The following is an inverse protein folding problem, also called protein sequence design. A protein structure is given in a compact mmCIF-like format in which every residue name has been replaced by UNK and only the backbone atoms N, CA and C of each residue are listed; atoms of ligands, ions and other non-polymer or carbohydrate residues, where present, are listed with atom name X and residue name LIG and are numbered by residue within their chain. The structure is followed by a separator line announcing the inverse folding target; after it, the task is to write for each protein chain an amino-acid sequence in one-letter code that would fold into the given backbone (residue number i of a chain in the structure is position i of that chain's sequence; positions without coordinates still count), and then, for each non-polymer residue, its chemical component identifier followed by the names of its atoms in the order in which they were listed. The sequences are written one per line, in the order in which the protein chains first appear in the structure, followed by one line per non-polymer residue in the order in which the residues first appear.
data_IF_811266981701
#
_entry.id   IF_811266981701
#
_cell.length_a   1.000
_cell.length_b   1.000
_cell.length_c   1.000
_cell.angle_alpha   90.00
_cell.angle_beta   90.00
_cell.angle_gamma   90.00
#
_symmetry.space_group_name_H-M   'P 1'
#
loop_
_entity.id
_entity.type
_entity.pdbx_description
1 polymer ?
#
# COMPACT_ATOMS: atom_id res chain seq x y z
N UNK A 1 -19.42 14.37 -29.55
CA UNK A 1 -18.94 12.81 -29.08
C UNK A 1 -19.00 13.29 -27.81
N UNK A 2 -19.51 12.06 -27.24
CA UNK A 2 -19.81 12.13 -25.84
C UNK A 2 -18.12 11.41 -25.18
N UNK A 3 -18.32 12.69 -24.45
CA UNK A 3 -16.76 11.93 -23.60
C UNK A 3 -17.10 10.96 -22.27
N UNK A 4 -16.83 10.18 -22.40
CA UNK A 4 -17.18 8.97 -21.27
C UNK A 4 -16.34 8.79 -20.41
N UNK A 5 -16.34 8.70 -19.12
CA UNK A 5 -15.86 8.30 -17.87
C UNK A 5 -14.44 7.86 -18.65
N UNK A 6 -13.15 8.53 -18.21
CA UNK A 6 -11.57 8.58 -18.27
C UNK A 6 -10.79 8.12 -17.02
N UNK A 7 -12.04 8.10 -16.08
CA UNK A 7 -11.39 7.55 -14.29
C UNK A 7 -11.79 6.24 -13.64
N UNK A 8 -12.13 5.62 -14.96
CA UNK A 8 -12.36 3.68 -14.73
C UNK A 8 -11.34 2.98 -14.27
N UNK A 9 -10.03 3.56 -14.52
CA UNK A 9 -9.38 2.63 -14.34
C UNK A 9 -8.50 2.54 -12.77
N UNK A 10 -8.80 3.16 -11.96
CA UNK A 10 -8.34 3.00 -10.64
C UNK A 10 -9.44 1.98 -9.81
N UNK A 11 -9.49 0.65 -9.88
CA UNK A 11 -10.08 -0.25 -9.05
C UNK A 11 -9.19 -0.24 -8.14
N UNK A 12 -10.21 -0.29 -7.14
CA UNK A 12 -9.25 0.24 -5.53
C UNK A 12 -9.67 -1.52 -5.21
N UNK A 13 -8.89 -1.73 -4.77
CA UNK A 13 -8.84 -3.19 -4.14
C UNK A 13 -8.97 -2.50 -2.87
N UNK A 14 -9.93 -2.51 -2.08
CA UNK A 14 -10.50 -2.50 -0.64
C UNK A 14 -9.97 -3.55 -0.25
N UNK A 15 -8.93 -3.47 0.25
CA UNK A 15 -8.03 -4.27 1.39
C UNK A 15 -9.21 -4.22 2.62
N UNK A 16 -10.08 -4.64 2.60
CA UNK A 16 -11.27 -5.11 3.81
C UNK A 16 -10.32 -6.10 4.83
N UNK A 17 -9.64 -5.41 5.60
CA UNK A 17 -8.88 -5.75 6.94
C UNK A 17 -10.10 -5.99 7.24
N UNK A 18 -11.45 -6.22 7.18
CA UNK A 18 -12.63 -6.68 7.81
C UNK A 18 -12.79 -8.28 7.77
N UNK A 19 -12.71 -8.73 9.00
CA UNK A 19 -12.53 -10.20 9.46
C UNK A 19 -13.86 -10.91 9.11
N UNK A 20 -13.91 -11.56 8.52
CA UNK A 20 -15.05 -12.74 8.51
C UNK A 20 -14.62 -14.16 9.29
N UNK A 21 -14.89 -13.60 10.53
CA UNK A 21 -14.92 -15.07 11.43
C UNK A 21 -15.42 -16.35 11.07
N UNK A 22 -14.09 -16.83 11.74
CA UNK A 22 -14.38 -18.69 11.61
C UNK A 22 -14.54 -18.82 12.90
N UNK A 23 -15.93 -18.91 13.54
CA UNK A 23 -15.95 -19.56 15.09
C UNK A 23 -15.64 -21.27 15.01
N UNK A 24 -14.43 -21.94 15.30
CA UNK A 24 -14.32 -23.29 15.39
C UNK A 24 -14.33 -23.67 16.84
N UNK A 25 -15.64 -24.58 16.85
CA UNK A 25 -15.55 -25.19 18.06
C UNK A 25 -14.77 -25.99 18.80
N UNK A 26 -14.42 -26.40 19.90
CA UNK A 26 -13.65 -27.17 20.68
C UNK A 26 -14.23 -28.61 20.98
N UNK A 27 -13.51 -29.67 21.12
CA UNK A 27 -13.34 -30.27 21.80
C UNK A 27 -12.14 -30.90 22.66
N UNK A 28 -10.96 -31.11 23.20
CA UNK A 28 -10.75 -31.93 24.18
C UNK A 28 -10.20 -33.15 24.25
N UNK A 29 -8.71 -33.31 24.88
CA UNK A 29 -7.82 -33.85 26.12
C UNK A 29 -7.70 -35.12 25.01
N UNK A 30 -6.16 -34.99 25.63
CA UNK A 30 -5.53 -36.85 26.10
C UNK A 30 -4.13 -36.25 26.36
N UNK A 31 -3.72 -37.08 27.75
CA UNK A 31 -2.56 -36.64 28.39
C UNK A 31 -0.99 -37.55 27.91
N UNK A 32 -0.22 -36.35 28.44
CA UNK A 32 1.29 -36.66 28.59
C UNK A 32 2.23 -37.83 29.10
N UNK A 33 2.85 -38.46 28.69
CA UNK A 33 4.49 -37.65 29.42
C UNK A 33 5.92 -37.58 28.67
N UNK A 34 6.67 -37.51 29.41
CA UNK A 34 7.57 -37.13 28.65
C UNK A 34 9.03 -37.78 28.11
N UNK A 35 9.70 -37.16 27.43
CA UNK A 35 11.21 -37.53 27.28
C UNK A 35 12.07 -36.43 26.54
N UNK A 36 13.45 -36.81 26.81
CA UNK A 36 14.50 -35.78 27.00
C UNK A 36 14.97 -34.99 26.19
N UNK A 37 15.71 -33.59 26.20
CA UNK A 37 17.09 -33.40 25.66
C UNK A 37 17.45 -33.17 24.14
N UNK A 38 16.79 -32.17 23.51
CA UNK A 38 18.02 -31.04 22.98
C UNK A 38 17.97 -29.90 23.05
N UNK A 39 19.00 -28.78 23.69
CA UNK A 39 19.07 -27.51 24.04
C UNK A 39 19.33 -26.87 22.06
N UNK A 40 19.37 -26.09 21.82
CA UNK A 40 19.58 -25.79 20.57
C UNK A 40 18.99 -24.68 20.32
N UNK A 41 20.26 -23.85 20.37
CA UNK A 41 20.54 -22.17 20.88
C UNK A 41 19.64 -21.70 19.25
N UNK A 42 18.24 -21.26 19.21
CA UNK A 42 18.04 -21.03 17.65
C UNK A 42 17.06 -19.53 18.16
N UNK A 43 16.48 -19.24 19.23
CA UNK A 43 16.14 -18.16 19.86
C UNK A 43 16.34 -16.76 19.60
N UNK A 44 17.89 -16.49 19.06
CA UNK A 44 18.64 -14.66 19.18
C UNK A 44 17.63 -14.46 17.96
N UNK A 45 17.84 -15.07 16.44
CA UNK A 45 17.66 -14.84 15.11
C UNK A 45 16.00 -13.74 15.40
N UNK A 46 15.16 -15.57 15.80
CA UNK A 46 13.84 -14.93 15.61
C UNK A 46 13.18 -13.90 16.29
N UNK A 47 14.09 -13.68 17.53
CA UNK A 47 13.31 -12.41 18.41
C UNK A 47 13.75 -11.19 17.93
N UNK A 48 15.11 -11.59 17.12
CA UNK A 48 15.81 -9.65 16.42
C UNK A 48 14.97 -9.52 15.41
N UNK A 49 14.71 -10.58 14.39
CA UNK A 49 13.26 -10.06 12.85
C UNK A 49 12.18 -9.96 13.55
N UNK A 50 11.49 -10.22 14.58
CA UNK A 50 10.31 -9.88 14.60
C UNK A 50 10.70 -8.32 15.40
N UNK A 51 11.56 -8.01 16.58
CA UNK A 51 11.84 -6.34 16.27
C UNK A 51 11.93 -6.25 15.75
N UNK A 52 12.80 -6.09 14.59
CA UNK A 52 12.95 -5.35 13.15
C UNK A 52 11.51 -5.00 12.60
N UNK A 53 10.81 -6.04 12.16
CA UNK A 53 9.42 -6.37 11.72
C UNK A 53 8.41 -5.19 12.49
N UNK A 54 8.61 -5.18 13.54
CA UNK A 54 7.56 -4.50 14.87
C UNK A 54 7.70 -3.19 14.27
N UNK A 55 9.12 -2.70 14.27
CA UNK A 55 9.81 -1.24 14.87
C UNK A 55 9.84 -1.18 13.13
N UNK A 56 9.74 -1.49 11.74
CA UNK A 56 8.96 -1.71 10.97
C UNK A 56 8.00 -0.94 10.23
N UNK A 57 6.85 -1.65 11.27
CA UNK A 57 5.41 -1.47 10.73
C UNK A 57 4.96 0.04 11.60
N UNK A 58 5.93 0.34 12.77
CA UNK A 58 5.75 1.27 13.31
C UNK A 58 6.23 2.57 12.30
N UNK A 59 7.41 2.39 11.54
CA UNK A 59 7.63 3.45 10.85
C UNK A 59 7.23 3.60 9.20
N UNK A 60 6.50 2.46 8.74
CA UNK A 60 5.47 2.78 7.81
C UNK A 60 3.88 3.32 8.35
N UNK A 61 3.71 3.18 9.50
CA UNK A 61 2.55 3.65 9.31
C UNK A 61 2.31 4.91 9.03
N UNK A 62 2.83 5.83 9.33
CA UNK A 62 2.44 7.04 8.99
C UNK A 62 3.00 7.67 7.27
N UNK A 63 3.49 6.49 6.55
CA UNK A 63 3.12 6.38 4.78
C UNK A 63 2.48 5.81 4.62
N UNK A 64 1.32 4.44 5.37
CA UNK A 64 0.19 4.10 5.00
C UNK A 64 -1.04 5.31 5.09
N UNK A 65 -0.82 6.09 6.27
CA UNK A 65 -1.81 7.12 6.13
C UNK A 65 -2.06 7.99 5.68
N UNK A 66 -0.96 8.34 4.75
CA UNK A 66 -0.75 9.24 3.76
C UNK A 66 -1.34 8.29 2.37
N UNK A 67 -1.13 7.53 2.03
CA UNK A 67 -1.77 6.85 0.98
C UNK A 67 -2.81 6.53 1.16
N UNK A 68 -3.65 6.19 2.47
CA UNK A 68 -5.16 6.08 2.51
C UNK A 68 -5.66 7.35 2.18
N UNK A 69 -5.17 8.65 2.51
CA UNK A 69 -5.56 9.53 2.11
C UNK A 69 -5.70 9.68 0.71
N UNK A 70 -4.29 9.43 -0.11
CA UNK A 70 -3.69 9.41 -1.97
C UNK A 70 -5.07 8.92 -2.17
N UNK A 71 -5.64 7.77 -1.84
CA UNK A 71 -6.37 6.90 -2.55
C UNK A 71 -7.75 7.52 -2.32
N UNK A 72 -8.28 7.96 -0.93
CA UNK A 72 -9.27 8.55 -0.86
C UNK A 72 -9.45 9.64 -1.83
N UNK A 73 -8.68 10.91 -1.87
CA UNK A 73 -8.63 11.56 -2.88
C UNK A 73 -9.12 11.04 -4.29
N UNK A 74 -8.09 10.01 -4.91
CA UNK A 74 -8.55 9.68 -6.06
C UNK A 74 -10.07 9.55 -6.18
N UNK A 75 -10.98 8.40 -4.87
CA UNK A 75 -12.16 7.92 -4.82
C UNK A 75 -13.13 9.35 -5.09
N UNK A 76 -13.01 10.34 -4.52
CA UNK A 76 -13.59 11.29 -4.51
C UNK A 76 -13.05 12.21 -5.76
N UNK A 77 -12.21 12.10 -6.49
CA UNK A 77 -12.63 12.36 -7.77
C UNK A 77 -13.24 11.54 -8.74
N UNK A 78 -13.07 9.95 -8.70
CA UNK A 78 -13.55 9.30 -9.28
C UNK A 78 -14.99 9.26 -9.25
N UNK A 79 -15.61 10.02 -7.93
CA UNK A 79 -16.81 9.36 -7.97
C UNK A 79 -18.01 11.02 -7.75
N UNK A 80 -16.73 12.44 -7.83
CA UNK A 80 -17.41 13.60 -8.55
C UNK A 80 -17.96 13.81 -9.33
N UNK A 81 -19.27 13.83 -10.05
CA UNK A 81 -19.90 14.03 -10.90
C UNK A 81 -19.69 15.60 -11.52
N UNK A 82 -18.82 16.78 -10.49
CA UNK A 82 -18.87 18.09 -10.96
C UNK A 82 -17.48 17.71 -11.47
N UNK A 83 -16.61 16.46 -11.54
CA UNK A 83 -15.02 16.99 -11.67
C UNK A 83 -14.91 16.64 -13.02
N UNK A 84 -16.10 15.82 -13.80
CA UNK A 84 -16.23 15.71 -15.37
C UNK A 84 -16.70 17.05 -16.09
N UNK A 85 -17.53 17.83 -15.58
CA UNK A 85 -18.02 19.13 -15.86
C UNK A 85 -16.46 20.13 -15.85
N UNK A 86 -15.49 19.79 -15.09
CA UNK A 86 -14.72 20.76 -15.05
C UNK A 86 -13.68 20.35 -16.57
N UNK A 87 -13.46 21.61 -17.28
CA UNK A 87 -11.88 22.05 -18.34
C UNK A 87 -10.65 21.00 -17.94
N UNK A 88 -10.14 20.91 -19.08
CA UNK A 88 -8.86 19.85 -18.63
C UNK A 88 -7.87 20.58 -17.86
N UNK A 89 -7.77 22.25 -17.99
CA UNK A 89 -6.96 23.17 -16.97
C UNK A 89 -7.61 23.05 -15.69
N UNK A 90 -8.45 23.11 -15.86
CA UNK A 90 -9.51 22.78 -14.37
C UNK A 90 -8.96 21.54 -13.45
N UNK A 91 -8.84 20.47 -14.11
CA UNK A 91 -8.55 19.17 -13.84
C UNK A 91 -7.15 19.03 -13.70
N UNK A 92 -6.47 19.42 -14.47
CA UNK A 92 -4.97 19.60 -13.64
C UNK A 92 -4.74 20.39 -12.67
N UNK A 93 -5.25 21.19 -12.96
CA UNK A 93 -5.17 22.04 -11.31
C UNK A 93 -5.72 21.50 -10.01
N UNK A 94 -6.90 20.95 -10.58
CA UNK A 94 -6.68 19.84 -8.94
C UNK A 94 -6.50 19.10 -8.51
N UNK A 95 -5.90 18.34 -9.95
CA UNK A 95 -4.62 17.00 -9.49
C UNK A 95 -3.06 17.67 -9.14
N UNK A 96 -2.46 18.81 -9.46
CA UNK A 96 -1.46 19.58 -9.02
C UNK A 96 -1.59 20.15 -7.84
N UNK A 97 -2.57 20.61 -6.85
CA UNK A 97 -2.70 21.46 -6.10
C UNK A 97 -3.36 20.38 -4.98
N UNK A 98 -4.19 19.27 -5.18
CA UNK A 98 -4.70 18.32 -4.11
C UNK A 98 -3.92 17.33 -4.47
N UNK A 99 -4.28 16.13 -5.46
CA UNK A 99 -3.40 15.05 -5.49
C UNK A 99 -1.73 14.88 -5.53
N UNK A 100 -1.26 15.36 -6.61
CA UNK A 100 -0.05 15.20 -6.35
C UNK A 100 0.91 15.45 -5.17
N UNK A 101 0.44 16.60 -4.49
CA UNK A 101 1.30 16.53 -3.32
C UNK A 101 1.17 15.57 -2.34
N UNK A 102 -0.53 14.94 -2.42
CA UNK A 102 -0.31 13.59 -1.55
C UNK A 102 0.87 12.33 -1.85
N UNK A 103 0.53 12.50 -3.37
CA UNK A 103 1.37 11.06 -3.83
C UNK A 103 2.67 11.48 -3.74
N UNK A 104 3.09 12.47 -3.49
CA UNK A 104 4.48 13.25 -3.08
C UNK A 104 4.68 12.61 -1.33
N UNK A 105 3.84 12.91 -0.67
CA UNK A 105 3.59 12.89 0.66
C UNK A 105 4.04 11.52 0.91
N UNK A 106 3.52 10.46 0.38
CA UNK A 106 3.53 9.20 0.45
C UNK A 106 5.07 8.66 0.10
N UNK A 107 5.73 9.02 -0.90
CA UNK A 107 6.59 8.65 -1.45
C UNK A 107 7.98 9.22 -0.51
N UNK A 108 7.78 10.05 0.02
CA UNK A 108 8.63 11.30 0.92
C UNK A 108 8.80 10.34 2.63
N UNK A 109 7.74 9.99 2.82
CA UNK A 109 7.75 9.32 3.72
C UNK A 109 7.93 7.70 4.15
N UNK A 110 7.61 7.09 2.61
CA UNK A 110 8.47 5.93 2.38
C UNK A 110 10.38 5.92 2.28
N UNK A 111 10.63 6.98 1.11
CA UNK A 111 12.24 7.06 1.15
C UNK A 111 12.62 7.58 2.57
N UNK A 112 12.12 8.11 3.44
CA UNK A 112 12.74 8.37 4.88
C UNK A 112 12.93 6.99 5.67
N UNK A 113 12.42 6.05 5.43
CA UNK A 113 12.36 4.98 6.33
C UNK A 113 13.62 4.10 5.85
N UNK A 114 14.76 3.81 7.05
CA UNK A 114 15.64 2.51 6.64
C UNK A 114 15.48 1.25 7.44
N UNK A 115 15.08 0.22 6.30
CA UNK A 115 14.41 -0.62 7.16
C UNK A 115 15.54 -1.94 7.19
N UNK A 116 15.87 -3.21 8.22
CA UNK A 116 16.62 -4.22 8.44
C UNK A 116 16.47 -4.50 7.13
N UNK A 117 17.52 -5.39 6.73
CA UNK A 117 18.42 -6.24 5.58
C UNK A 117 17.03 -7.23 5.06
N UNK A 118 16.19 -7.45 6.26
CA UNK A 118 15.64 -8.69 5.30
C UNK A 118 14.33 -7.72 4.75
N UNK A 119 13.89 -6.77 5.13
CA UNK A 119 12.64 -6.29 5.13
C UNK A 119 13.00 -4.78 3.80
N UNK A 120 14.16 -4.60 3.59
CA UNK A 120 15.04 -4.18 2.21
C UNK A 120 14.04 -4.23 1.03
N UNK A 121 13.78 -5.38 0.50
CA UNK A 121 13.30 -6.15 -0.53
C UNK A 121 11.77 -5.58 -0.81
N UNK A 122 11.27 -5.93 0.16
CA UNK A 122 9.69 -5.37 0.17
C UNK A 122 9.79 -4.30 0.30
N UNK A 123 10.35 -3.38 1.08
CA UNK A 123 10.61 -1.80 1.11
C UNK A 123 10.61 -1.10 0.36
N UNK A 124 11.49 -1.51 -0.90
CA UNK A 124 12.04 -0.79 -1.91
C UNK A 124 10.44 -1.23 -3.33
N UNK A 125 9.49 -2.19 -2.76
CA UNK A 125 8.64 -2.22 -4.00
C UNK A 125 8.02 -1.25 -3.42
N UNK A 126 7.58 -1.02 -2.06
CA UNK A 126 6.88 0.41 -1.70
C UNK A 126 7.39 1.51 -2.45
N UNK A 127 8.46 1.54 -2.44
CA UNK A 127 9.09 3.26 -2.97
C UNK A 127 8.97 2.87 -4.53
N UNK A 128 8.59 1.97 -4.77
CA UNK A 128 8.66 2.37 -6.45
C UNK A 128 7.19 2.50 -6.70
N UNK A 129 6.33 1.80 -6.23
CA UNK A 129 4.94 1.91 -5.79
C UNK A 129 4.52 3.39 -5.72
N UNK A 130 5.17 4.31 -4.80
CA UNK A 130 5.20 5.57 -4.85
C UNK A 130 5.68 6.35 -5.94
N UNK A 131 6.68 5.98 -6.31
CA UNK A 131 7.61 6.43 -6.95
C UNK A 131 6.85 6.78 -8.17
N UNK A 132 5.86 5.25 -9.33
CA UNK A 132 5.10 5.25 -10.33
C UNK A 132 3.81 5.88 -9.79
N UNK A 133 3.37 6.01 -8.74
CA UNK A 133 1.86 6.95 -8.86
C UNK A 133 2.55 8.88 -8.72
N UNK A 134 3.54 9.03 -8.18
CA UNK A 134 3.78 10.42 -8.68
C UNK A 134 4.08 10.51 -9.98
N UNK A 135 4.74 9.58 -10.67
CA UNK A 135 5.12 9.27 -12.38
C UNK A 135 3.60 9.64 -13.15
N UNK A 136 2.63 8.26 -12.49
CA UNK A 136 1.50 8.87 -13.56
C UNK A 136 0.60 9.67 -12.86
N UNK A 137 0.44 10.24 -11.23
CA UNK A 137 -0.35 11.72 -11.86
C UNK A 137 0.02 13.48 -12.26
N UNK A 138 1.73 12.51 -12.29
CA UNK A 138 2.24 13.80 -13.57
C UNK A 138 1.63 13.67 -14.71
N UNK A 139 1.77 12.65 -15.79
CA UNK A 139 1.71 12.40 -16.77
C UNK A 139 0.06 12.18 -16.91
N UNK A 140 -0.95 12.39 -15.90
CA UNK A 140 -2.49 12.97 -16.12
C UNK A 140 -2.69 14.07 -16.19
N UNK A 141 -1.84 15.05 -15.56
CA UNK A 141 -1.59 16.35 -15.34
C UNK A 141 -0.67 17.10 -16.87
N UNK A 142 0.30 16.37 -17.09
CA UNK A 142 0.71 16.47 -18.77
C UNK A 142 -0.63 16.38 -19.40
N UNK A 143 -1.25 15.19 -19.50
CA UNK A 143 -2.10 14.96 -20.82
C UNK A 143 -3.34 16.32 -21.08
N UNK A 144 -3.43 16.65 -19.56
CA UNK A 144 -4.71 17.27 -19.50
C UNK A 144 -4.61 19.00 -20.06
N UNK A 145 -3.17 19.66 -19.62
CA UNK A 145 -2.17 20.87 -19.74
C UNK A 145 -1.88 20.51 -21.48
N UNK A 146 -1.25 19.35 -22.10
CA UNK A 146 -1.07 19.28 -23.72
C UNK A 146 -1.93 18.71 -24.09
N UNK A 147 -3.06 18.46 -23.85
CA UNK A 147 -4.41 17.49 -24.78
C UNK A 147 -3.80 15.99 -25.51
N UNK A 148 -2.47 15.97 -24.71
CA UNK A 148 -2.00 14.64 -25.24
C UNK A 148 -2.59 12.98 -24.43
N UNK A 149 -3.62 12.82 -25.28
CA UNK A 149 -4.53 11.36 -24.72
C UNK A 149 -3.29 10.39 -24.77
N UNK A 150 -2.19 10.08 -25.79
CA UNK A 150 -1.14 9.08 -24.95
C UNK A 150 -0.54 9.06 -23.95
N UNK A 151 -0.40 10.27 -22.90
CA UNK A 151 -0.61 10.16 -21.87
C UNK A 151 -0.86 9.79 -20.55
N UNK A 152 -2.35 9.91 -20.72
CA UNK A 152 -3.39 9.04 -19.92
C UNK A 152 -3.07 7.44 -20.24
N UNK A 153 -2.90 6.73 -21.20
CA UNK A 153 -2.37 5.54 -21.75
C UNK A 153 -1.12 5.13 -20.68
N UNK A 154 -0.08 5.91 -20.85
CA UNK A 154 1.28 5.88 -20.32
C UNK A 154 1.14 5.77 -18.71
N UNK A 155 0.06 7.11 -18.11
CA UNK A 155 -0.51 6.82 -16.31
C UNK A 155 -0.88 5.67 -16.33
N UNK A 156 -1.66 5.18 -17.03
CA UNK A 156 -3.01 4.23 -16.72
C UNK A 156 -1.90 3.05 -16.24
N UNK A 157 -0.98 2.69 -17.58
CA UNK A 157 -0.18 1.33 -17.23
C UNK A 157 0.77 2.07 -15.83
N UNK A 158 1.57 3.08 -15.50
CA UNK A 158 2.06 3.30 -14.56
C UNK A 158 1.41 2.94 -13.20
N UNK A 159 0.39 3.24 -12.58
CA UNK A 159 -0.67 2.78 -11.81
C UNK A 159 -1.20 1.67 -11.31
N UNK A 160 -1.25 1.03 -12.74
CA UNK A 160 -1.10 -0.63 -12.61
C UNK A 160 -0.13 -1.07 -12.15
N UNK A 161 1.31 -0.50 -12.72
CA UNK A 161 2.26 -1.24 -12.19
C UNK A 161 2.67 -1.04 -10.31
N UNK A 162 1.87 0.24 -10.06
CA UNK A 162 2.31 0.90 -8.94
C UNK A 162 1.02 -0.02 -8.16
N UNK A 163 -0.30 -0.48 -8.21
CA UNK A 163 -1.14 -1.06 -7.90
C UNK A 163 -0.31 -2.76 -7.64
N UNK A 164 -0.03 -3.54 -8.89
CA UNK A 164 0.96 -4.71 -8.72
C UNK A 164 2.37 -4.77 -7.31
N UNK A 165 2.79 -3.45 -7.60
CA UNK A 165 3.92 -3.37 -6.52
C UNK A 165 3.39 -3.59 -4.83
N UNK A 166 2.09 -2.81 -5.10
CA UNK A 166 1.41 -2.70 -3.62
C UNK A 166 1.27 -3.97 -3.11
N UNK A 167 0.47 -4.77 -4.11
CA UNK A 167 -0.21 -6.56 -4.09
C UNK A 167 1.10 -7.17 -3.59
N UNK A 168 2.44 -7.43 -4.45
CA UNK A 168 3.97 -7.87 -3.88
C UNK A 168 3.91 -7.57 -2.40
N UNK A 169 4.56 -6.60 -2.16
CA UNK A 169 4.72 -5.58 -0.77
C UNK A 169 3.95 -6.19 0.21
N UNK A 170 2.39 -5.79 -0.08
CA UNK A 170 1.40 -6.43 0.97
C UNK A 170 2.07 -8.19 1.47
N UNK A 171 1.86 -9.09 0.45
CA UNK A 171 1.87 -10.36 0.37
C UNK A 171 3.04 -10.87 1.08
N UNK A 172 4.36 -9.91 0.44
CA UNK A 172 5.80 -10.23 1.44
C UNK A 172 5.52 -9.75 2.99
N UNK A 173 4.80 -8.71 3.06
CA UNK A 173 4.41 -8.49 4.39
C UNK A 173 3.63 -9.44 5.15
N UNK A 174 2.54 -10.17 4.97
CA UNK A 174 2.00 -10.71 5.01
C UNK A 174 2.82 -12.30 5.67
N UNK A 175 3.90 -12.31 4.62
CA UNK A 175 4.25 -13.80 5.23
C UNK A 175 5.40 -13.73 5.80
N UNK A 176 6.05 -12.27 6.07
CA UNK A 176 6.85 -11.85 7.06
C UNK A 176 5.99 -11.67 8.84
N UNK A 177 4.87 -11.04 8.54
CA UNK A 177 4.12 -11.38 9.81
C UNK A 177 3.68 -12.58 10.34
N UNK A 178 3.16 -13.48 9.21
CA UNK A 178 3.05 -15.56 9.61
C UNK A 178 4.25 -15.48 9.88
N UNK A 179 5.41 -15.72 9.41
CA UNK A 179 7.21 -16.05 9.77
C UNK A 179 7.51 -15.49 11.27
N UNK A 180 7.32 -14.20 12.08
CA UNK A 180 7.46 -13.84 13.30
C UNK A 180 6.22 -14.30 14.19
N UNK A 181 5.14 -14.35 13.85
CA UNK A 181 4.20 -14.36 14.75
C UNK A 181 3.51 -13.20 15.11
N UNK A 182 3.68 -11.61 14.41
CA UNK A 182 3.46 -10.74 14.38
C UNK A 182 1.99 -10.53 14.37
N UNK A 183 1.01 -10.22 15.30
CA UNK A 183 -0.18 -10.02 14.82
C UNK A 183 -0.13 -8.50 14.29
N UNK A 184 -1.12 -8.42 13.33
CA UNK A 184 -1.49 -7.33 12.60
C UNK A 184 -2.49 -6.40 12.96
N UNK A 185 -3.56 -6.97 13.57
CA UNK A 185 -4.68 -6.70 14.32
C UNK A 185 -4.58 -5.50 15.97
N UNK A 186 -3.51 -6.18 16.65
CA UNK A 186 -3.22 -5.47 17.71
C UNK A 186 -2.42 -4.23 17.58
N UNK A 187 -3.52 -3.30 17.60
CA UNK A 187 -2.86 -1.49 17.66
C UNK A 187 -2.13 -1.97 19.15
N UNK A 188 -0.88 -0.96 19.29
CA UNK A 188 -0.51 -0.61 20.28
C UNK A 188 -1.37 -0.23 21.03
N UNK A 189 -1.42 -0.14 22.34
CA UNK A 189 -2.13 0.01 23.42
C UNK A 189 -1.86 1.71 23.51
#
# INVERSE_FOLDING_TARGET
MKKEALLAGLVVLSISLYGCGSKSEKPANATAPQTNTQQQAAQPKEDAGKEALVKYLEAVQPAQEANAEFVKQINDLNNNPEYDKLTDAQKAEKLKTGLLPKAKEVQEKLKAITPDKELSAMHEKRIKMADKNVIGVTEIITAFESEDMAKIVAADDLLKEAQELNKQANSELQDMTKKYNVDMSKKGN
#
